data_IF_549656607263
#
_entry.id   IF_549656607263
#
_cell.length_a   1.000
_cell.length_b   1.000
_cell.length_c   1.000
_cell.angle_alpha   90.00
_cell.angle_beta   90.00
_cell.angle_gamma   90.00
#
_symmetry.space_group_name_H-M   'P 1'
#
loop_
_entity.id
_entity.type
_entity.pdbx_description
1 polymer ?
#
# COMPACT_ATOMS: atom_id res chain seq x y z
N UNK A 1 -27.86 21.79 1.59
CA UNK A 1 -27.51 21.34 2.88
C UNK A 1 -26.10 20.82 2.97
N UNK A 2 -24.76 21.31 2.43
CA UNK A 2 -23.76 20.61 2.87
C UNK A 2 -22.38 21.46 2.59
N UNK A 3 -22.79 22.82 3.03
CA UNK A 3 -21.35 23.66 2.70
C UNK A 3 -20.83 23.93 4.30
N UNK A 4 -21.07 23.45 5.26
CA UNK A 4 -20.47 23.32 6.83
C UNK A 4 -19.59 22.81 7.22
N UNK A 5 -19.13 21.38 6.77
CA UNK A 5 -17.66 20.53 7.27
C UNK A 5 -16.32 20.75 6.41
N UNK A 6 -16.48 21.51 4.92
CA UNK A 6 -15.50 21.61 4.61
C UNK A 6 -14.78 22.88 5.30
N UNK A 7 -14.69 24.18 6.04
CA UNK A 7 -14.01 25.28 6.89
C UNK A 7 -13.75 24.79 8.23
N UNK A 8 -13.58 23.76 8.51
CA UNK A 8 -12.37 23.23 9.58
C UNK A 8 -11.36 22.30 9.39
N UNK A 9 -11.13 21.75 8.37
CA UNK A 9 -10.19 21.13 8.32
C UNK A 9 -8.81 21.49 7.69
N UNK A 10 -9.55 23.02 6.20
CA UNK A 10 -8.59 23.68 5.68
C UNK A 10 -8.44 24.66 6.74
N UNK A 11 -8.70 24.98 7.68
CA UNK A 11 -8.48 26.17 8.83
C UNK A 11 -7.08 25.71 9.41
N UNK A 12 -7.25 24.04 9.76
CA UNK A 12 -5.99 24.28 10.62
C UNK A 12 -4.51 23.88 9.56
N UNK A 13 -4.54 23.62 8.75
CA UNK A 13 -3.11 23.69 7.98
C UNK A 13 -2.90 25.09 7.29
N UNK A 14 -3.70 26.34 7.43
CA UNK A 14 -3.57 27.51 7.05
C UNK A 14 -2.28 28.37 8.34
N UNK A 15 -2.72 27.66 9.29
CA UNK A 15 -2.19 28.95 10.40
C UNK A 15 -0.15 28.47 10.58
N UNK A 16 0.31 27.60 10.07
CA UNK A 16 1.52 27.11 10.07
C UNK A 16 2.59 27.75 9.35
N UNK A 17 2.36 28.06 8.46
CA UNK A 17 2.79 28.79 7.36
C UNK A 17 3.47 29.81 6.78
N UNK A 18 3.93 30.99 7.54
CA UNK A 18 3.52 32.43 6.71
C UNK A 18 4.34 32.71 5.55
N UNK A 19 4.57 31.97 4.83
CA UNK A 19 4.89 32.41 3.25
C UNK A 19 3.86 31.91 2.58
N UNK A 20 3.94 32.92 1.84
CA UNK A 20 2.92 32.99 0.73
C UNK A 20 2.74 32.28 -0.27
N UNK A 21 3.51 31.15 -0.47
CA UNK A 21 3.67 30.36 -1.64
C UNK A 21 2.42 29.48 -1.42
N UNK A 22 1.60 28.81 -2.38
CA UNK A 22 1.01 28.30 -2.40
C UNK A 22 0.59 27.32 -3.60
N UNK A 23 2.09 26.92 -3.88
CA UNK A 23 2.26 26.01 -4.99
C UNK A 23 1.90 24.63 -4.56
N UNK A 24 1.93 23.70 -5.34
CA UNK A 24 1.77 22.54 -4.57
C UNK A 24 2.12 21.55 -5.97
N UNK A 25 3.21 20.45 -5.79
CA UNK A 25 3.13 19.65 -6.82
C UNK A 25 2.18 18.22 -6.32
N UNK A 26 1.39 18.35 -7.86
CA UNK A 26 0.34 17.17 -8.17
C UNK A 26 0.58 15.67 -8.54
N UNK A 27 1.28 14.79 -8.07
CA UNK A 27 1.16 13.34 -8.54
C UNK A 27 0.35 12.89 -9.42
N UNK A 28 0.09 12.75 -10.94
CA UNK A 28 -0.97 13.02 -11.56
C UNK A 28 -0.78 11.35 -12.20
N UNK A 29 -1.58 10.77 -12.12
CA UNK A 29 -1.26 9.47 -12.76
C UNK A 29 -2.24 9.71 -14.50
N UNK A 30 -2.92 10.35 -14.87
CA UNK A 30 -4.24 10.45 -15.81
C UNK A 30 -5.58 10.11 -15.38
N UNK A 31 -5.68 9.17 -14.55
CA UNK A 31 -7.06 8.67 -13.85
C UNK A 31 -7.66 9.46 -13.03
N UNK A 32 -9.19 8.93 -12.70
CA UNK A 32 -10.33 9.65 -12.31
C UNK A 32 -9.57 10.22 -10.85
N UNK A 33 -9.07 9.58 -9.71
CA UNK A 33 -8.42 10.43 -8.45
C UNK A 33 -7.73 11.52 -8.41
N UNK A 34 -6.46 11.55 -9.53
CA UNK A 34 -5.64 12.51 -9.43
C UNK A 34 -5.89 13.49 -10.11
N UNK A 35 -6.77 13.86 -11.25
CA UNK A 35 -8.00 14.62 -12.20
C UNK A 35 -8.54 15.29 -11.59
N UNK A 36 -9.49 14.73 -10.58
CA UNK A 36 -10.18 15.12 -9.31
C UNK A 36 -9.70 16.29 -8.07
N UNK A 37 -8.51 15.57 -7.82
CA UNK A 37 -7.60 16.52 -6.80
C UNK A 37 -6.97 17.42 -7.28
N UNK A 38 -6.68 17.19 -8.54
CA UNK A 38 -5.89 18.80 -9.37
C UNK A 38 -7.13 19.60 -9.30
N UNK A 39 -8.32 19.64 -9.62
CA UNK A 39 -9.79 20.40 -9.60
C UNK A 39 -9.60 21.09 -8.84
N UNK A 40 -9.63 20.43 -6.87
CA UNK A 40 -10.07 20.38 -6.28
C UNK A 40 -8.81 21.54 -5.52
N UNK A 41 -7.93 21.09 -6.12
CA UNK A 41 -6.96 22.07 -5.46
C UNK A 41 -6.68 23.69 -6.38
N UNK A 42 -6.96 23.55 -6.96
CA UNK A 42 -6.92 25.01 -8.07
C UNK A 42 -8.45 25.39 -7.51
N UNK A 43 -9.81 25.12 -7.27
CA UNK A 43 -10.93 25.50 -6.81
C UNK A 43 -10.32 26.57 -5.04
N UNK A 44 -9.56 25.65 -4.48
CA UNK A 44 -9.22 25.96 -3.14
C UNK A 44 -7.56 26.93 -3.31
N UNK A 45 -7.49 27.64 -4.89
CA UNK A 45 -6.71 28.46 -4.85
C UNK A 45 -4.95 28.56 -4.62
N UNK A 46 -4.88 27.06 -4.94
CA UNK A 46 -3.58 26.63 -4.89
C UNK A 46 -2.70 26.45 -6.53
N UNK A 47 -1.74 27.40 -6.59
CA UNK A 47 -1.21 27.45 -8.05
C UNK A 47 -0.96 25.28 -8.08
N UNK A 48 -1.44 24.85 -9.02
CA UNK A 48 -1.09 23.19 -9.11
C UNK A 48 0.07 22.89 -10.44
N UNK A 49 0.95 22.42 -9.55
CA UNK A 49 1.85 21.88 -11.05
C UNK A 49 1.84 20.53 -10.65
N UNK A 50 1.71 19.66 -12.48
CA UNK A 50 1.41 18.36 -12.11
C UNK A 50 2.80 17.09 -12.60
N UNK A 51 3.03 16.29 -11.92
CA UNK A 51 3.85 15.13 -12.44
C UNK A 51 3.29 14.31 -12.75
N UNK A 52 3.88 13.12 -13.82
CA UNK A 52 3.83 11.64 -13.88
C UNK A 52 4.99 11.18 -13.73
N UNK A 53 4.84 10.23 -12.76
CA UNK A 53 6.00 9.41 -12.68
C UNK A 53 5.87 7.85 -13.57
N UNK A 54 7.08 7.91 -15.09
CA UNK A 54 6.94 6.29 -15.22
C UNK A 54 7.89 5.87 -14.97
N UNK A 55 7.09 4.75 -14.21
CA UNK A 55 8.08 3.58 -12.77
C UNK A 55 7.98 1.85 -13.99
N UNK A 56 6.99 2.08 -15.01
CA UNK A 56 7.01 0.52 -15.15
C UNK A 56 6.05 0.99 -16.51
N UNK A 57 6.80 -0.19 -17.70
CA UNK A 57 6.09 0.20 -18.98
C UNK A 57 5.48 -1.60 -19.03
N UNK A 58 4.18 -1.37 -18.89
CA UNK A 58 3.38 -2.37 -19.13
C UNK A 58 2.84 -2.82 -20.66
N UNK A 59 3.23 -4.18 -21.84
CA UNK A 59 3.23 -3.75 -22.69
C UNK A 59 2.03 -3.84 -23.50
N UNK A 60 0.71 -4.03 -22.52
CA UNK A 60 -0.74 -3.50 -22.88
C UNK A 60 -0.79 -2.25 -22.71
N UNK A 61 -0.36 -1.46 -22.53
CA UNK A 61 -0.48 0.24 -22.02
C UNK A 61 0.77 1.10 -22.77
N UNK A 62 1.23 0.19 -24.03
CA UNK A 62 1.94 1.34 -24.54
C UNK A 62 0.90 1.53 -26.14
N UNK A 63 1.02 2.72 -26.38
CA UNK A 63 0.77 3.11 -27.55
C UNK A 63 1.58 2.85 -28.58
N UNK A 64 1.36 3.05 -30.19
CA UNK A 64 2.38 2.53 -31.15
C UNK A 64 3.81 3.36 -31.65
N UNK A 65 3.67 4.15 -30.29
CA UNK A 65 5.39 5.08 -30.15
C UNK A 65 5.92 4.46 -28.97
N UNK A 66 5.12 3.24 -28.11
CA UNK A 66 6.39 2.77 -26.91
C UNK A 66 5.89 4.13 -25.59
N UNK A 67 4.60 5.34 -25.96
CA UNK A 67 4.63 6.21 -24.97
C UNK A 67 4.01 5.06 -23.82
N UNK A 68 3.80 5.02 -22.68
CA UNK A 68 2.41 4.71 -21.72
C UNK A 68 1.22 5.59 -22.03
N UNK A 69 0.11 5.00 -22.21
CA UNK A 69 -0.81 5.64 -22.32
C UNK A 69 -1.31 7.10 -21.38
N UNK A 70 -1.51 6.48 -20.16
CA UNK A 70 -1.70 7.14 -18.93
C UNK A 70 -0.87 8.36 -19.26
N UNK A 71 0.55 8.61 -19.45
CA UNK A 71 1.32 9.87 -19.76
C UNK A 71 0.88 10.93 -20.76
N UNK A 72 -0.22 10.19 -21.70
CA UNK A 72 -0.41 10.97 -23.00
C UNK A 72 -2.21 11.29 -22.21
N UNK A 73 -2.98 10.69 -21.54
CA UNK A 73 -3.82 11.14 -20.63
C UNK A 73 -3.26 11.99 -19.20
N UNK A 74 -2.89 11.66 -18.77
CA UNK A 74 -2.00 12.79 -17.46
C UNK A 74 -1.75 14.35 -18.57
N UNK A 75 -1.08 13.98 -19.68
CA UNK A 75 -0.71 15.64 -20.04
C UNK A 75 -2.16 15.97 -21.15
N UNK A 76 -2.78 15.28 -21.09
CA UNK A 76 -4.36 16.00 -22.03
C UNK A 76 -5.11 16.66 -20.96
N UNK A 77 -5.20 15.95 -19.39
CA UNK A 77 -5.95 16.77 -18.21
C UNK A 77 -5.01 17.42 -17.83
N UNK A 78 -4.29 17.71 -17.70
CA UNK A 78 -3.14 19.35 -17.47
C UNK A 78 -3.39 20.18 -18.22
N UNK A 79 -3.32 19.74 -20.36
CA UNK A 79 -3.52 21.05 -20.86
C UNK A 79 -4.83 21.86 -20.70
N UNK A 80 -5.89 20.87 -20.57
CA UNK A 80 -7.82 21.35 -20.42
C UNK A 80 -7.53 21.81 -18.82
N UNK A 81 -7.26 21.49 -18.03
CA UNK A 81 -6.50 22.81 -16.75
C UNK A 81 -5.70 23.63 -16.49
N UNK A 82 -4.90 23.84 -17.76
CA UNK A 82 -3.91 25.04 -17.52
C UNK A 82 -2.95 24.73 -17.01
N UNK A 83 -2.31 23.59 -16.39
CA UNK A 83 -1.47 22.79 -15.41
C UNK A 83 -0.30 22.74 -16.12
N UNK A 84 0.97 23.38 -15.40
CA UNK A 84 2.66 22.47 -15.85
C UNK A 84 2.47 21.35 -15.26
N UNK A 85 3.00 20.83 -16.33
CA UNK A 85 3.20 19.21 -16.24
C UNK A 85 4.55 18.76 -16.65
N UNK A 86 5.26 18.08 -16.06
CA UNK A 86 6.29 17.24 -16.17
C UNK A 86 6.43 15.34 -16.11
N UNK A 87 7.19 14.87 -16.50
CA UNK A 87 6.88 13.56 -16.91
C UNK A 87 8.45 13.10 -15.99
N UNK A 88 8.40 12.39 -15.11
CA UNK A 88 9.57 12.01 -14.08
C UNK A 88 9.46 10.53 -14.41
N UNK A 89 11.04 10.11 -15.60
CA UNK A 89 11.11 8.50 -16.08
C UNK A 89 12.04 7.91 -14.83
N UNK A 90 11.62 7.10 -14.08
CA UNK A 90 12.18 6.64 -12.44
C UNK A 90 12.00 5.09 -12.89
N UNK A 91 11.93 4.39 -14.56
CA UNK A 91 11.86 2.87 -14.52
C UNK A 91 13.41 2.32 -13.75
N UNK A 92 14.25 2.69 -13.96
CA UNK A 92 15.51 2.33 -13.52
C UNK A 92 15.49 1.95 -11.54
N UNK A 93 15.12 3.37 -10.99
CA UNK A 93 15.39 3.14 -9.95
C UNK A 93 13.59 2.71 -9.34
N UNK A 94 12.94 2.01 -10.20
CA UNK A 94 11.59 1.53 -9.43
C UNK A 94 12.19 -0.03 -9.55
N UNK A 95 12.74 -0.50 -10.53
CA UNK A 95 13.09 -1.68 -11.04
C UNK A 95 14.12 -1.88 -9.83
N UNK A 96 14.96 -1.51 -9.56
CA UNK A 96 15.71 -1.97 -8.37
C UNK A 96 15.30 -1.73 -7.10
N UNK A 97 14.48 -1.31 -6.94
CA UNK A 97 14.04 -0.89 -5.20
C UNK A 97 13.00 -1.96 -5.06
N UNK A 98 11.74 -1.54 -5.86
CA UNK A 98 10.08 -1.79 -5.54
C UNK A 98 9.42 -3.48 -6.24
N UNK A 99 10.59 -3.58 -7.44
CA UNK A 99 10.63 -4.75 -8.25
C UNK A 99 11.76 -5.68 -7.76
N UNK A 100 12.82 -5.64 -7.60
CA UNK A 100 13.21 -6.47 -6.64
C UNK A 100 13.34 -6.99 -5.42
N UNK A 101 12.43 -5.90 -4.68
CA UNK A 101 11.93 -6.32 -3.10
C UNK A 101 10.86 -6.92 -3.51
N UNK A 102 10.34 -7.17 -4.42
CA UNK A 102 8.78 -7.93 -4.85
C UNK A 102 9.41 -9.63 -4.91
N UNK A 103 10.55 -9.67 -5.46
CA UNK A 103 10.97 -10.86 -5.78
C UNK A 103 11.97 -11.29 -4.71
N UNK A 104 12.59 -10.85 -4.08
CA UNK A 104 13.58 -11.33 -3.03
C UNK A 104 12.42 -11.70 -1.71
N UNK A 105 11.18 -11.00 -1.77
CA UNK A 105 10.10 -11.61 -0.69
C UNK A 105 9.75 -12.59 -1.35
N UNK A 106 9.36 -13.24 -1.95
CA UNK A 106 8.61 -14.44 -2.50
C UNK A 106 10.33 -15.37 -2.45
N UNK A 107 11.71 -15.10 -2.80
CA UNK A 107 12.27 -15.83 -2.53
C UNK A 107 12.79 -16.16 -0.97
N UNK A 108 12.17 -15.45 -0.21
CA UNK A 108 11.94 -15.97 0.88
C UNK A 108 11.06 -16.52 2.00
N UNK A 109 9.94 -16.89 0.40
CA UNK A 109 8.90 -17.50 1.44
C UNK A 109 7.95 -16.65 2.12
N UNK A 110 8.40 -15.45 1.69
CA UNK A 110 6.66 -13.92 2.19
C UNK A 110 5.94 -13.60 1.19
N UNK A 111 5.09 -12.96 1.89
CA UNK A 111 4.51 -12.35 0.57
C UNK A 111 4.15 -10.65 0.97
N UNK A 112 4.43 -10.14 -0.31
CA UNK A 112 4.96 -8.76 -0.34
C UNK A 112 3.88 -8.39 -0.22
N UNK A 113 3.59 -6.85 0.26
CA UNK A 113 3.10 -5.29 -0.22
C UNK A 113 3.79 -4.51 -0.72
N UNK A 114 4.33 -4.44 -2.08
CA UNK A 114 5.20 -3.31 -2.59
C UNK A 114 5.11 -2.06 -2.34
N UNK A 115 2.99 -2.01 -2.80
CA UNK A 115 2.42 -0.47 -2.46
C UNK A 115 3.09 0.25 -0.89
N UNK A 116 3.30 -0.96 -0.22
CA UNK A 116 3.47 -0.37 1.23
C UNK A 116 5.38 0.34 1.17
N UNK A 117 6.28 -0.27 0.54
CA UNK A 117 7.59 -0.06 0.18
C UNK A 117 7.47 0.90 -1.06
N UNK A 118 6.81 1.32 -2.09
CA UNK A 118 6.77 2.28 -3.19
C UNK A 118 6.46 3.26 -2.26
N UNK A 119 5.72 3.75 -1.46
CA UNK A 119 4.97 5.24 -1.45
C UNK A 119 6.40 5.80 -0.18
N UNK A 120 6.70 5.11 0.88
CA UNK A 120 7.81 5.97 1.72
C UNK A 120 9.32 6.06 1.06
N UNK A 121 9.69 5.21 -0.10
CA UNK A 121 11.10 4.61 -0.11
C UNK A 121 10.79 5.35 -1.78
N UNK A 122 9.82 5.48 -2.41
CA UNK A 122 10.19 5.74 -3.99
C UNK A 122 9.23 6.55 -4.56
N UNK A 123 7.57 7.04 -4.36
CA UNK A 123 6.96 7.84 -4.60
C UNK A 123 7.11 8.89 -3.94
N UNK A 124 6.70 9.61 -2.58
CA UNK A 124 7.13 10.46 -2.04
C UNK A 124 8.40 10.93 -2.03
N UNK A 125 9.27 10.32 -1.91
CA UNK A 125 10.81 10.79 -2.08
C UNK A 125 10.79 11.37 -3.57
N UNK A 126 10.47 10.80 -4.86
CA UNK A 126 10.24 11.72 -6.20
C UNK A 126 9.32 12.93 -5.57
N UNK A 127 8.39 12.53 -5.63
CA UNK A 127 7.34 13.95 -4.82
C UNK A 127 8.09 14.98 -4.74
N UNK A 128 8.59 14.99 -3.27
CA UNK A 128 9.69 15.72 -2.35
C UNK A 128 10.68 16.33 -3.91
N UNK A 129 11.60 15.68 -4.09
CA UNK A 129 12.72 15.87 -4.94
C UNK A 129 12.03 16.95 -5.85
N UNK A 130 10.83 16.76 -6.44
CA UNK A 130 10.48 17.16 -7.62
C UNK A 130 9.83 18.62 -7.19
N UNK A 131 8.94 18.92 -6.25
CA UNK A 131 8.64 19.68 -5.11
C UNK A 131 9.79 20.53 -4.70
N UNK A 132 10.59 20.38 -4.50
CA UNK A 132 11.67 21.09 -4.01
C UNK A 132 12.43 22.05 -5.40
N UNK A 133 12.96 20.93 -6.16
CA UNK A 133 13.12 22.02 -7.75
C UNK A 133 12.19 22.71 -8.85
N UNK A 134 10.77 22.75 -7.91
CA UNK A 134 9.84 23.20 -8.88
C UNK A 134 9.47 24.49 -8.08
N UNK A 135 10.07 24.69 -6.77
CA UNK A 135 9.47 25.41 -5.59
C UNK A 135 7.97 25.26 -5.14
N UNK A 136 7.40 24.12 -5.39
CA UNK A 136 6.09 24.01 -4.34
C UNK A 136 6.51 23.36 -3.08
N UNK A 137 5.17 24.55 -1.92
CA UNK A 137 5.97 24.19 -0.92
C UNK A 137 4.91 22.58 -0.54
N UNK A 138 4.00 22.23 -1.11
CA UNK A 138 3.04 21.18 -0.90
C UNK A 138 3.30 20.25 -1.66
N UNK A 139 2.97 18.85 -1.71
CA UNK A 139 2.71 17.62 -2.38
C UNK A 139 1.62 17.60 -2.28
N UNK A 140 0.40 17.06 -2.88
CA UNK A 140 -0.47 16.17 -3.45
C UNK A 140 -0.48 15.04 -3.77
N UNK A 141 -1.34 13.88 -3.64
CA UNK A 141 -2.11 12.74 -4.44
C UNK A 141 -3.47 12.69 -4.34
N UNK A 142 -3.94 11.74 -5.17
CA UNK A 142 -5.27 11.12 -4.58
C UNK A 142 -5.45 9.98 -4.14
N UNK A 143 -4.91 9.71 -3.03
CA UNK A 143 -4.87 8.93 -1.81
C UNK A 143 -6.11 9.47 -0.90
N UNK A 144 -6.97 8.33 -0.99
CA UNK A 144 -8.27 8.65 -0.06
C UNK A 144 -7.70 8.40 1.18
N UNK A 145 -7.18 9.16 1.54
CA UNK A 145 -6.47 9.45 3.43
C UNK A 145 -7.09 11.19 3.57
N UNK A 146 -7.11 11.36 5.36
CA UNK A 146 -6.53 12.51 5.64
C UNK A 146 -5.31 12.82 6.54
N UNK A 147 -5.20 13.63 6.77
CA UNK A 147 -3.96 14.06 7.63
C UNK A 147 -4.25 15.29 8.73
N UNK A 148 -3.71 14.75 10.04
CA UNK A 148 -4.41 15.80 10.89
C UNK A 148 -2.80 16.17 11.67
N UNK A 149 -2.46 17.16 12.11
CA UNK A 149 -1.75 17.18 13.57
C UNK A 149 -1.73 17.55 14.81
N UNK A 150 -1.65 16.76 15.41
CA UNK A 150 -1.86 17.24 16.86
C UNK A 150 -0.42 17.31 18.11
N UNK A 151 -0.32 18.29 18.85
CA UNK A 151 0.58 18.04 19.85
C UNK A 151 2.14 18.40 18.64
N UNK A 152 2.31 18.55 17.33
CA UNK A 152 3.15 18.79 16.64
C UNK A 152 3.79 17.59 16.01
N UNK A 153 2.65 16.82 16.01
CA UNK A 153 2.87 15.53 15.16
C UNK A 153 1.99 15.49 14.28
N UNK A 154 2.32 14.75 12.87
CA UNK A 154 1.16 14.24 11.66
C UNK A 154 1.01 13.19 11.71
N UNK A 155 -0.36 12.91 11.65
CA UNK A 155 -1.03 11.92 11.64
C UNK A 155 -1.71 11.45 10.46
N UNK A 156 -1.82 10.07 9.93
CA UNK A 156 -2.90 9.79 8.49
C UNK A 156 -3.88 9.25 9.05
N UNK A 157 -5.40 9.86 8.96
CA UNK A 157 -6.54 9.61 9.34
C UNK A 157 -6.89 8.60 8.18
N UNK A 158 -7.91 7.83 8.35
CA UNK A 158 -8.17 6.91 7.15
C UNK A 158 -9.45 7.63 6.63
N UNK A 159 -9.89 7.41 5.61
CA UNK A 159 -10.80 8.60 4.49
C UNK A 159 -11.98 7.91 4.43
N UNK A 160 -13.07 8.54 4.15
CA UNK A 160 -13.84 8.65 4.63
C UNK A 160 -15.14 7.81 4.09
N UNK A 161 -14.53 7.01 2.87
CA UNK A 161 -14.84 6.02 2.16
C UNK A 161 -14.13 4.98 2.37
N UNK A 162 -14.65 3.80 3.47
CA UNK A 162 -14.23 2.90 4.35
C UNK A 162 -13.42 1.76 2.78
N UNK A 163 -14.39 2.00 1.66
CA UNK A 163 -14.09 1.17 0.47
C UNK A 163 -12.79 1.63 -0.21
N UNK A 164 -12.35 2.76 -0.05
CA UNK A 164 -11.13 3.44 -0.49
C UNK A 164 -10.19 3.90 0.13
N UNK A 165 -10.51 4.13 1.37
CA UNK A 165 -9.72 3.82 2.53
C UNK A 165 -8.02 3.50 1.95
N UNK A 166 -6.96 4.45 2.32
CA UNK A 166 -5.89 4.05 1.56
C UNK A 166 -4.81 4.14 2.02
N UNK A 167 -5.08 4.43 3.62
CA UNK A 167 -4.61 4.71 4.94
C UNK A 167 -3.17 3.77 4.71
N UNK A 168 -3.31 2.17 5.02
CA UNK A 168 -2.83 0.75 5.45
C UNK A 168 -1.44 1.08 4.49
N UNK A 169 -1.88 1.67 3.23
CA UNK A 169 -0.36 1.87 2.49
C UNK A 169 0.79 3.00 2.63
N UNK A 170 0.29 3.91 3.65
CA UNK A 170 1.17 5.08 3.97
C UNK A 170 1.99 4.68 5.52
N UNK A 171 1.44 3.87 6.34
CA UNK A 171 2.40 4.00 7.50
C UNK A 171 3.93 4.59 7.37
N UNK A 172 4.46 4.07 6.57
CA UNK A 172 6.31 4.13 5.90
C UNK A 172 6.17 5.98 6.15
N UNK A 173 5.10 6.72 5.76
CA UNK A 173 5.87 7.92 5.70
C UNK A 173 6.23 8.98 7.13
N UNK A 174 7.30 9.71 6.72
CA UNK A 174 8.17 10.38 7.80
C UNK A 174 7.17 11.44 7.91
N UNK A 175 7.32 11.97 8.93
CA UNK A 175 6.89 13.60 9.77
C UNK A 175 7.43 14.67 8.81
N UNK A 176 8.91 14.63 8.10
CA UNK A 176 8.70 15.69 7.02
C UNK A 176 7.97 16.02 6.17
N UNK A 177 7.96 14.48 5.30
CA UNK A 177 6.34 14.54 4.48
C UNK A 177 5.41 14.58 4.66
N UNK A 178 4.73 14.11 5.52
CA UNK A 178 3.26 14.46 6.18
C UNK A 178 3.01 15.95 5.91
N UNK A 179 4.09 16.89 6.99
CA UNK A 179 3.69 18.30 6.89
C UNK A 179 3.42 18.65 5.37
N UNK A 180 4.16 18.44 4.39
CA UNK A 180 3.90 18.81 3.21
C UNK A 180 2.62 18.11 2.46
N UNK A 181 2.40 17.06 2.95
CA UNK A 181 1.06 16.35 2.32
C UNK A 181 -0.24 16.86 2.34
N UNK A 182 -0.64 17.15 1.16
CA UNK A 182 -2.62 17.22 1.03
C UNK A 182 -2.93 16.46 0.76
N UNK A 183 -3.86 15.54 0.81
CA UNK A 183 -4.75 14.82 0.45
C UNK A 183 -6.33 15.09 -0.36
N UNK A 184 -6.50 15.74 -1.19
CA UNK A 184 -8.25 16.20 -1.60
C UNK A 184 -8.81 15.61 -1.50
N UNK A 185 -9.14 14.39 -1.07
CA UNK A 185 -9.92 13.12 -2.00
C UNK A 185 -10.36 12.09 -0.16
N UNK A 186 -9.41 12.82 0.64
CA UNK A 186 -9.68 12.10 2.39
C UNK A 186 -11.55 11.91 2.34
N UNK A 187 -11.57 13.12 2.52
CA UNK A 187 -13.37 13.48 2.92
C UNK A 187 -14.16 12.90 1.54
N UNK A 188 -14.07 12.56 0.47
CA UNK A 188 -14.56 12.67 -0.11
C UNK A 188 -15.24 10.85 -0.71
N UNK A 189 -15.64 9.81 -1.26
CA UNK A 189 -16.76 8.97 -1.31
C UNK A 189 -16.66 8.66 -2.88
N UNK A 190 -16.29 7.35 -3.11
CA UNK A 190 -15.99 7.71 -4.90
C UNK A 190 -16.66 8.23 -6.05
N UNK A 191 -18.34 7.66 -5.77
CA UNK A 191 -19.22 8.21 -6.59
C UNK A 191 -19.13 9.96 -6.38
N UNK A 192 -19.23 10.20 -5.26
CA UNK A 192 -19.46 11.91 -5.64
C UNK A 192 -18.14 12.44 -6.09
N UNK A 193 -16.90 11.74 -6.17
CA UNK A 193 -15.88 12.39 -6.85
C UNK A 193 -15.97 11.82 -8.32
N UNK A 194 -16.71 10.96 -8.82
CA UNK A 194 -17.12 10.83 -10.15
C UNK A 194 -18.22 11.62 -10.54
N UNK A 195 -19.44 12.28 -9.93
CA UNK A 195 -20.38 12.80 -10.19
C UNK A 195 -19.65 14.34 -10.43
N UNK A 196 -18.72 14.66 -9.13
CA UNK A 196 -18.13 15.56 -9.22
C UNK A 196 -16.81 15.85 -10.52
N UNK A 197 -16.52 15.30 -11.27
CA UNK A 197 -15.82 15.01 -12.28
C UNK A 197 -16.76 15.05 -13.83
N UNK A 198 -17.87 14.57 -13.44
CA UNK A 198 -18.82 14.94 -14.80
C UNK A 198 -19.65 16.24 -14.21
N UNK A 199 -19.92 16.80 -13.45
CA UNK A 199 -20.25 18.49 -12.98
C UNK A 199 -19.11 19.45 -13.65
N UNK A 200 -18.15 18.97 -14.03
CA UNK A 200 -16.65 20.00 -14.48
C UNK A 200 -16.09 19.50 -15.84
N UNK A 201 -17.39 18.83 -16.69
CA UNK A 201 -16.95 18.58 -17.72
C UNK A 201 -16.34 17.18 -18.25
N UNK A 202 -15.82 16.81 -17.01
CA UNK A 202 -14.72 15.36 -17.17
C UNK A 202 -15.64 14.19 -17.45
N UNK A 203 -16.60 13.89 -18.12
CA UNK A 203 -17.51 13.02 -18.13
C UNK A 203 -17.31 11.35 -18.82
N UNK A 204 -16.27 11.51 -19.86
CA UNK A 204 -15.95 10.32 -19.68
C UNK A 204 -14.74 9.92 -18.55
N UNK A 205 -13.98 10.75 -18.30
CA UNK A 205 -13.15 10.59 -17.80
C UNK A 205 -13.62 9.95 -16.81
N UNK A 206 -15.08 10.25 -15.95
CA UNK A 206 -15.97 9.75 -14.55
C UNK A 206 -16.75 8.35 -14.37
N UNK A 207 -16.37 7.36 -16.30
CA UNK A 207 -16.76 6.42 -16.49
C UNK A 207 -15.72 5.13 -16.55
N UNK A 208 -14.37 5.91 -16.49
CA UNK A 208 -13.63 5.12 -16.65
C UNK A 208 -13.46 3.86 -15.55
N UNK A 209 -12.57 2.44 -15.82
CA UNK A 209 -12.99 1.77 -14.62
C UNK A 209 -11.26 1.94 -14.06
N UNK A 210 -10.98 1.50 -12.55
CA UNK A 210 -10.25 1.32 -11.87
C UNK A 210 -9.04 0.27 -11.96
N UNK A 211 -7.92 0.67 -11.74
CA UNK A 211 -6.50 -0.14 -11.57
C UNK A 211 -7.09 -1.11 -10.07
N UNK A 212 -6.91 -1.89 -10.07
CA UNK A 212 -7.40 -3.08 -9.02
C UNK A 212 -5.56 -3.53 -8.65
N UNK A 213 -5.17 -3.62 -9.49
CA UNK A 213 -3.63 -4.44 -8.96
C UNK A 213 -2.74 -3.57 -9.18
N UNK A 214 -1.45 -4.58 -8.50
CA UNK A 214 0.07 -3.94 -8.70
C UNK A 214 0.04 -3.15 -9.44
N UNK A 215 1.16 -2.61 -10.15
CA UNK A 215 1.08 -0.98 -11.12
C UNK A 215 2.10 -1.72 -12.20
N UNK A 216 3.06 -2.67 -11.70
CA UNK A 216 3.76 -3.29 -12.25
C UNK A 216 3.47 -4.90 -13.16
N UNK A 217 2.04 -5.15 -12.76
CA UNK A 217 1.85 -6.60 -12.95
C UNK A 217 0.80 -6.97 -14.09
N UNK A 218 0.87 -7.75 -14.47
CA UNK A 218 0.04 -8.09 -15.41
C UNK A 218 -0.64 -9.25 -15.43
N UNK A 219 -2.33 -9.67 -14.94
CA UNK A 219 -2.21 -11.02 -14.54
C UNK A 219 -1.74 -11.46 -13.27
N UNK A 220 -1.19 -12.99 -13.67
CA UNK A 220 -0.56 -13.83 -12.17
C UNK A 220 0.89 -13.04 -11.99
N UNK A 221 1.06 -12.70 -10.81
CA UNK A 221 2.03 -12.53 -10.22
C UNK A 221 3.13 -13.87 -10.26
N UNK A 222 2.72 -15.40 -10.20
CA UNK A 222 3.52 -16.15 -10.89
C UNK A 222 4.65 -15.99 -12.64
N UNK A 223 3.78 -15.31 -13.54
CA UNK A 223 4.22 -15.50 -14.63
C UNK A 223 5.14 -14.06 -14.62
N UNK A 224 4.40 -13.19 -13.68
CA UNK A 224 5.89 -12.14 -13.12
C UNK A 224 7.32 -12.70 -12.65
N UNK A 225 7.15 -13.50 -12.00
CA UNK A 225 8.08 -13.83 -11.38
C UNK A 225 8.76 -14.59 -12.22
N UNK A 226 8.60 -15.18 -13.34
CA UNK A 226 9.37 -16.31 -14.30
C UNK A 226 9.54 -15.46 -14.90
N UNK A 227 8.96 -14.08 -15.84
CA UNK A 227 9.79 -13.56 -16.41
C UNK A 227 10.79 -12.61 -16.03
N UNK A 228 10.57 -11.80 -14.92
CA UNK A 228 11.53 -10.83 -14.06
C UNK A 228 12.83 -11.73 -13.51
N UNK A 229 12.58 -13.25 -12.73
CA UNK A 229 13.49 -13.76 -12.44
C UNK A 229 13.44 -15.28 -13.10
N UNK A 230 14.17 -15.19 -14.22
CA UNK A 230 13.87 -16.73 -14.98
C UNK A 230 14.51 -18.02 -14.19
N UNK A 231 15.74 -17.50 -13.37
CA UNK A 231 16.08 -18.20 -12.75
C UNK A 231 15.78 -18.84 -11.30
N UNK A 232 13.87 -18.55 -11.16
CA UNK A 232 13.92 -18.47 -10.24
C UNK A 232 13.40 -20.93 -10.08
N UNK A 233 13.35 -21.01 -11.18
CA UNK A 233 12.67 -22.23 -11.44
C UNK A 233 13.68 -23.50 -11.25
N UNK A 234 14.91 -22.99 -11.48
CA UNK A 234 16.78 -23.18 -11.99
C UNK A 234 16.72 -23.79 -10.29
N UNK A 235 16.67 -22.39 -9.37
CA UNK A 235 16.93 -22.27 -8.26
C UNK A 235 16.33 -23.19 -6.84
N UNK A 236 15.05 -22.97 -7.35
CA UNK A 236 14.07 -23.73 -6.21
C UNK A 236 13.75 -24.91 -6.73
N UNK A 237 13.18 -25.16 -8.25
CA UNK A 237 12.83 -25.91 -8.31
C UNK A 237 11.59 -27.04 -8.29
N UNK A 238 10.83 -27.89 -8.34
CA UNK A 238 10.11 -28.78 -7.64
C UNK A 238 10.03 -28.77 -5.96
N UNK A 239 9.39 -28.60 -5.34
CA UNK A 239 9.07 -29.31 -4.16
C UNK A 239 8.14 -30.20 -3.74
N UNK A 240 7.73 -30.32 -2.57
CA UNK A 240 6.83 -31.50 -1.75
C UNK A 240 6.01 -30.50 -1.11
N UNK A 241 4.53 -31.00 -1.25
CA UNK A 241 3.45 -30.53 0.08
C UNK A 241 3.68 -31.60 0.82
N UNK A 242 3.01 -30.93 2.07
CA UNK A 242 3.57 -31.66 3.33
C UNK A 242 2.04 -31.38 4.29
N UNK A 243 2.05 -32.39 4.98
CA UNK A 243 0.93 -32.21 6.10
C UNK A 243 1.83 -31.76 7.58
N UNK A 244 1.11 -31.45 8.56
CA UNK A 244 1.62 -31.06 9.82
C UNK A 244 2.94 -31.93 10.36
N UNK A 245 2.28 -33.32 10.18
CA UNK A 245 3.43 -34.55 10.41
C UNK A 245 4.75 -34.49 9.48
N UNK A 246 4.49 -33.82 8.35
CA UNK A 246 6.09 -33.85 7.35
C UNK A 246 5.88 -35.16 6.36
N UNK A 247 4.42 -35.74 6.69
CA UNK A 247 4.48 -36.72 5.24
C UNK A 247 3.96 -36.10 4.12
N UNK A 248 4.89 -36.62 2.94
CA UNK A 248 4.56 -35.98 1.63
C UNK A 248 3.30 -36.49 0.79
N UNK A 249 2.13 -35.17 0.71
CA UNK A 249 1.00 -35.27 -0.20
C UNK A 249 1.27 -35.08 -1.10
N UNK A 250 2.39 -34.33 -2.04
CA UNK A 250 2.49 -34.75 -3.41
C UNK A 250 3.31 -33.38 -3.71
N UNK A 251 3.74 -33.18 -5.22
CA UNK A 251 4.63 -32.04 -5.60
C UNK A 251 4.12 -30.54 -5.96
N UNK A 252 5.10 -29.99 -5.75
CA UNK A 252 4.63 -28.55 -6.45
C UNK A 252 5.87 -28.11 -7.28
N UNK A 253 5.21 -26.54 -7.87
CA UNK A 253 6.39 -26.25 -8.89
C UNK A 253 7.08 -25.14 -8.13
N UNK A 254 7.69 -25.31 -6.84
CA UNK A 254 8.38 -24.14 -5.95
C UNK A 254 7.59 -22.86 -4.70
N UNK A 255 8.09 -22.96 -3.74
CA UNK A 255 7.47 -22.88 -2.49
C UNK A 255 7.01 -20.90 -3.16
N UNK A 256 8.04 -20.27 -4.03
CA UNK A 256 7.55 -18.63 -3.93
C UNK A 256 6.41 -18.73 -5.18
N UNK A 257 5.56 -19.69 -5.48
CA UNK A 257 4.03 -19.53 -5.86
C UNK A 257 3.23 -19.82 -5.15
N UNK A 258 3.22 -19.56 -4.12
CA UNK A 258 2.19 -19.99 -2.94
C UNK A 258 2.17 -19.19 -1.96
N UNK A 259 1.25 -18.99 -1.29
CA UNK A 259 0.79 -17.45 -0.41
C UNK A 259 -0.14 -18.39 0.46
N UNK A 260 0.46 -17.80 2.31
CA UNK A 260 -0.09 -18.53 3.17
C UNK A 260 -1.74 -17.97 3.52
N UNK A 261 -2.59 -19.57 3.51
CA UNK A 261 -4.01 -19.27 3.40
C UNK A 261 -4.33 -19.48 2.04
N UNK A 262 -3.89 -19.88 1.16
CA UNK A 262 -4.20 -19.77 0.11
C UNK A 262 -5.06 -21.24 -0.66
N UNK A 263 -6.14 -21.32 -0.84
CA UNK A 263 -6.77 -22.56 -1.01
C UNK A 263 -7.05 -22.98 -2.72
N UNK A 264 -7.14 -22.18 -3.40
CA UNK A 264 -7.41 -22.34 -5.24
C UNK A 264 -5.77 -22.38 -5.71
N UNK A 265 -5.86 -22.98 -6.30
CA UNK A 265 -4.61 -23.23 -7.64
C UNK A 265 -3.67 -24.25 -6.65
N UNK A 266 -3.70 -24.78 -5.80
CA UNK A 266 -2.48 -26.18 -5.65
C UNK A 266 -2.25 -27.09 -6.20
N UNK A 267 -3.29 -27.54 -7.23
CA UNK A 267 -2.94 -28.34 -8.22
C UNK A 267 -2.75 -29.70 -7.69
N UNK A 268 -3.16 -30.09 -6.73
CA UNK A 268 -3.45 -31.56 -5.69
C UNK A 268 -4.65 -31.54 -5.25
N UNK A 269 -5.33 -32.91 -5.50
CA UNK A 269 -6.26 -33.76 -5.01
C UNK A 269 -6.19 -33.86 -3.92
N UNK A 270 -6.77 -33.60 -2.51
CA UNK A 270 -6.68 -34.87 -1.59
C UNK A 270 -8.09 -34.72 -0.96
N UNK A 271 -9.31 -34.26 -1.52
CA UNK A 271 -10.25 -35.19 -1.39
C UNK A 271 -11.11 -34.22 -0.05
N UNK A 272 -10.72 -33.24 -0.01
CA UNK A 272 -10.97 -32.12 1.12
C UNK A 272 -9.70 -31.01 1.03
N UNK A 273 -11.49 -29.67 1.00
CA UNK A 273 -10.66 -28.21 1.29
C UNK A 273 -9.18 -28.21 1.89
N UNK A 274 -7.84 -27.98 1.20
CA UNK A 274 -7.31 -27.65 2.41
C UNK A 274 -6.19 -26.19 2.42
N UNK A 275 -5.42 -25.80 3.04
CA UNK A 275 -4.99 -24.38 2.86
C UNK A 275 -3.19 -24.32 2.79
N UNK A 276 -2.65 -23.46 2.68
CA UNK A 276 -1.64 -23.02 2.62
C UNK A 276 -1.42 -22.87 3.91
N UNK A 277 -0.76 -23.23 4.74
CA UNK A 277 -0.10 -22.80 6.78
C UNK A 277 1.20 -22.76 6.63
N UNK A 278 2.35 -22.91 5.88
CA UNK A 278 3.42 -22.51 6.12
C UNK A 278 3.85 -22.47 4.75
N UNK A 279 5.06 -21.66 4.27
CA UNK A 279 6.30 -22.25 3.84
C UNK A 279 7.42 -22.18 3.94
N UNK A 280 8.51 -23.06 3.49
CA UNK A 280 10.16 -23.31 3.87
C UNK A 280 10.58 -23.27 2.94
N UNK A 281 11.73 -22.56 2.97
CA UNK A 281 12.35 -22.18 1.46
C UNK A 281 13.45 -23.26 1.77
N UNK A 282 14.32 -23.40 2.80
CA UNK A 282 15.13 -24.24 3.08
C UNK A 282 14.88 -25.41 3.15
N UNK A 283 13.69 -26.31 2.80
CA UNK A 283 13.38 -27.06 2.45
C UNK A 283 12.63 -27.63 1.22
N UNK A 284 12.07 -26.77 0.52
CA UNK A 284 11.54 -26.38 -0.72
C UNK A 284 10.07 -26.92 -0.19
N UNK A 285 9.11 -26.64 0.47
CA UNK A 285 8.34 -27.55 0.97
C UNK A 285 7.09 -26.26 1.27
N UNK A 286 6.04 -27.03 1.17
CA UNK A 286 4.11 -26.29 1.07
C UNK A 286 3.53 -26.73 2.01
N UNK A 287 3.40 -26.56 3.32
CA UNK A 287 3.03 -27.21 4.07
C UNK A 287 0.66 -26.57 4.22
N UNK A 288 0.25 -27.91 3.96
CA UNK A 288 -1.26 -27.77 4.06
C UNK A 288 -1.75 -28.85 5.18
N UNK A 289 -3.23 -27.60 5.40
CA UNK A 289 -3.52 -28.27 6.60
C UNK A 289 -5.14 -27.30 6.21
N UNK A 290 -5.93 -27.93 7.23
CA UNK A 290 -7.23 -27.62 7.56
C UNK A 290 -7.45 -25.76 7.74
N UNK A 291 -9.04 -24.90 8.07
CA UNK A 291 -8.58 -23.77 7.71
C UNK A 291 -8.48 -23.61 9.42
N UNK A 292 -9.16 -24.04 10.20
CA UNK A 292 -8.62 -23.94 11.87
C UNK A 292 -7.42 -23.93 12.23
N UNK A 293 -6.22 -24.73 11.07
CA UNK A 293 -4.84 -24.41 11.31
C UNK A 293 -4.03 -23.01 11.36
N UNK A 294 -4.90 -22.32 10.43
CA UNK A 294 -4.74 -21.00 9.92
C UNK A 294 -4.87 -19.65 10.86
N UNK A 295 -5.51 -20.68 11.99
CA UNK A 295 -6.38 -19.35 13.04
C UNK A 295 -5.23 -18.95 14.52
N UNK A 296 -4.87 -17.93 14.88
CA UNK A 296 -4.33 -17.37 16.00
C UNK A 296 -4.64 -16.20 16.74
N UNK A 297 -4.20 -16.27 17.98
CA UNK A 297 -4.35 -15.33 18.81
C UNK A 297 -3.14 -14.24 18.68
N UNK A 298 -2.01 -14.56 18.05
CA UNK A 298 -0.79 -13.84 18.36
C UNK A 298 0.36 -13.45 16.61
N UNK A 299 1.16 -12.54 17.21
CA UNK A 299 1.41 -12.36 15.74
C UNK A 299 3.36 -11.40 16.30
N UNK A 300 4.13 -12.16 15.44
CA UNK A 300 5.31 -11.45 16.03
C UNK A 300 5.45 -10.40 14.44
N UNK A 301 5.54 -8.99 14.76
CA UNK A 301 5.99 -8.41 13.71
C UNK A 301 7.66 -7.93 13.73
N UNK A 302 8.26 -6.70 12.87
CA UNK A 302 9.31 -6.50 12.65
C UNK A 302 9.73 -5.03 12.09
N UNK A 303 10.64 -4.55 12.30
CA UNK A 303 11.00 -3.07 11.58
C UNK A 303 9.40 -2.12 12.21
N UNK A 304 9.06 -2.09 13.29
CA UNK A 304 8.24 -1.13 13.76
C UNK A 304 8.79 0.03 13.64
N UNK A 305 7.73 0.93 12.88
CA UNK A 305 7.64 2.42 13.00
C UNK A 305 6.91 3.11 13.67
N UNK A 306 7.17 3.70 14.98
CA UNK A 306 5.73 4.45 15.30
C UNK A 306 5.43 6.11 14.79
N UNK A 307 4.08 6.73 15.15
CA UNK A 307 4.51 8.03 14.71
C UNK A 307 4.89 8.69 16.31
N UNK A 308 4.34 8.17 16.98
CA UNK A 308 4.97 8.74 18.61
C UNK A 308 5.30 7.61 19.15
N UNK A 309 6.63 7.01 19.96
CA UNK A 309 7.19 6.26 20.46
C UNK A 309 6.50 5.98 22.00
N UNK A 310 6.08 7.01 22.60
CA UNK A 310 5.78 7.13 24.20
C UNK A 310 4.15 6.96 24.13
N UNK A 311 3.49 6.90 22.57
CA UNK A 311 1.93 6.53 22.69
C UNK A 311 1.95 5.38 22.07
N UNK A 312 2.29 4.91 21.33
CA UNK A 312 2.02 3.68 20.57
C UNK A 312 1.73 2.13 21.73
N UNK A 313 2.46 2.43 22.80
CA UNK A 313 2.56 1.08 23.77
C UNK A 313 1.61 1.12 24.59
N UNK A 314 1.11 2.27 25.00
CA UNK A 314 0.37 2.64 25.93
C UNK A 314 -1.07 3.31 25.46
N UNK A 315 -1.88 3.41 24.01
CA UNK A 315 -2.84 3.66 23.72
C UNK A 315 -4.12 2.80 24.13
N UNK A 316 -5.31 3.55 25.03
CA UNK A 316 -6.12 2.72 24.60
C UNK A 316 -7.09 2.42 23.71
N UNK A 317 -7.31 1.61 23.02
CA UNK A 317 -8.63 1.53 22.19
C UNK A 317 -7.42 0.66 20.54
N UNK A 318 -6.00 0.52 20.50
CA UNK A 318 -5.65 -0.16 19.57
C UNK A 318 -6.13 -1.32 18.89
N UNK A 319 -5.90 -1.07 17.46
CA UNK A 319 -6.30 -2.05 16.76
C UNK A 319 -5.28 -2.18 15.41
N UNK A 320 -5.26 -3.19 15.39
CA UNK A 320 -4.71 -3.63 13.84
C UNK A 320 -5.38 -4.19 12.54
N UNK A 321 -4.19 -3.97 11.69
CA UNK A 321 -5.35 -3.86 10.13
C UNK A 321 -3.62 -4.91 9.47
N UNK A 322 -4.19 -6.50 9.50
CA UNK A 322 -2.90 -7.36 8.68
C UNK A 322 -3.10 -7.34 7.57
N UNK A 323 -4.30 -6.98 6.66
CA UNK A 323 -4.11 -6.95 4.63
C UNK A 323 -5.11 -5.17 4.56
N UNK A 324 -4.76 -5.26 3.08
CA UNK A 324 -5.48 -3.80 3.17
C UNK A 324 -6.93 -3.84 3.27
N UNK A 325 -7.99 -4.70 3.29
CA UNK A 325 -9.45 -5.23 3.00
C UNK A 325 -9.53 -5.69 4.22
N UNK A 326 -8.91 -5.95 5.17
CA UNK A 326 -9.69 -6.81 6.67
C UNK A 326 -9.89 -6.24 7.28
N UNK A 327 -11.22 -6.19 8.20
CA UNK A 327 -11.56 -5.42 9.45
C UNK A 327 -10.35 -5.06 10.40
N UNK A 328 -10.43 -4.18 10.85
CA UNK A 328 -9.24 -3.95 12.38
C UNK A 328 -9.56 -4.58 13.07
N UNK A 329 -8.98 -5.10 14.06
CA UNK A 329 -9.04 -6.08 14.89
C UNK A 329 -8.60 -5.82 16.08
N UNK A 330 -9.22 -5.38 17.61
CA UNK A 330 -8.57 -4.92 18.48
C UNK A 330 -7.11 -5.43 19.26
N UNK A 331 -6.30 -4.95 19.65
CA UNK A 331 -4.79 -5.36 19.53
C UNK A 331 -4.36 -5.09 21.11
N UNK A 332 -3.32 -5.45 21.57
CA UNK A 332 -2.23 -5.15 22.36
C UNK A 332 -0.53 -5.57 21.96
N UNK A 333 0.09 -4.72 22.48
CA UNK A 333 1.34 -4.85 22.46
C UNK A 333 1.96 -5.55 23.40
N UNK A 334 2.20 -6.66 23.17
CA UNK A 334 2.79 -7.80 24.65
C UNK A 334 4.42 -7.23 25.23
N UNK A 335 5.00 -7.55 24.34
CA UNK A 335 6.39 -7.47 24.66
C UNK A 335 7.22 -7.15 23.48
N UNK A 336 8.54 -6.78 23.74
CA UNK A 336 9.57 -6.94 22.54
C UNK A 336 10.24 -7.75 22.83
N UNK A 337 10.40 -8.78 22.03
CA UNK A 337 11.24 -10.00 22.13
C UNK A 337 12.68 -10.10 21.18
N UNK A 338 13.58 -10.91 21.03
CA UNK A 338 14.90 -11.31 20.56
C UNK A 338 14.63 -10.66 19.05
N UNK A 339 15.85 -9.80 18.95
CA UNK A 339 16.12 -9.30 17.42
C UNK A 339 15.05 -8.32 17.18
N UNK A 340 14.91 -7.43 18.30
CA UNK A 340 14.08 -6.36 17.99
C UNK A 340 12.69 -6.99 17.40
N UNK A 341 12.40 -7.87 17.26
CA UNK A 341 10.64 -8.09 17.21
C UNK A 341 9.68 -7.89 18.01
N UNK A 342 8.73 -7.52 17.87
CA UNK A 342 7.97 -7.09 19.05
C UNK A 342 6.30 -8.47 18.65
N UNK A 343 5.91 -9.29 20.19
CA UNK A 343 4.68 -9.68 20.52
C UNK A 343 3.48 -8.64 20.13
N UNK A 344 2.66 -9.23 19.78
CA UNK A 344 1.56 -8.59 19.09
C UNK A 344 0.11 -9.53 19.36
N UNK A 345 -0.54 -9.76 20.72
CA UNK A 345 -1.64 -10.38 21.03
C UNK A 345 -3.01 -9.70 20.25
N UNK A 346 -4.30 -10.20 19.54
CA UNK A 346 -5.34 -10.19 19.21
C UNK A 346 -6.22 -10.39 20.51
N UNK A 347 -7.37 -9.43 20.72
CA UNK A 347 -8.55 -9.61 21.58
C UNK A 347 -9.54 -10.91 20.96
N UNK A 348 -9.66 -10.85 19.78
CA UNK A 348 -10.24 -12.34 18.70
C UNK A 348 -9.60 -13.15 18.55
N UNK A 349 -9.57 -14.12 17.50
CA UNK A 349 -8.91 -15.29 16.80
C UNK A 349 -8.95 -14.30 15.27
N UNK A 350 -7.61 -14.47 14.74
CA UNK A 350 -6.95 -13.90 13.21
C UNK A 350 -7.20 -14.77 12.50
N UNK A 351 -7.34 -15.40 11.62
CA UNK A 351 -6.65 -15.94 10.37
C UNK A 351 -5.46 -15.54 9.34
N UNK A 352 -4.74 -16.90 8.98
CA UNK A 352 -3.37 -16.41 7.98
C UNK A 352 -2.73 -15.39 8.12
N UNK A 353 -2.14 -14.88 9.38
CA UNK A 353 -1.45 -13.86 9.24
C UNK A 353 -0.04 -14.12 8.68
N UNK A 354 -0.08 -13.56 7.52
CA UNK A 354 1.21 -13.52 6.75
C UNK A 354 2.35 -12.88 6.32
N UNK A 355 3.54 -13.55 6.92
CA UNK A 355 4.67 -12.90 6.83
C UNK A 355 4.95 -12.06 5.22
N UNK A 356 5.81 -11.20 5.48
CA UNK A 356 6.10 -10.03 4.64
C UNK A 356 4.87 -8.78 4.54
N UNK A 357 3.70 -9.73 4.66
CA UNK A 357 2.19 -8.30 4.86
C UNK A 357 2.69 -7.04 6.35
N UNK A 358 1.97 -5.84 6.30
CA UNK A 358 1.79 -5.15 6.84
C UNK A 358 1.17 -5.69 8.22
N UNK A 359 1.55 -5.26 8.84
CA UNK A 359 0.50 -4.73 10.31
C UNK A 359 0.53 -3.43 10.41
N UNK A 360 -0.98 -2.79 10.27
CA UNK A 360 -1.00 -1.59 10.43
C UNK A 360 -1.72 -0.94 11.92
N UNK A 361 -1.53 -0.35 12.35
CA UNK A 361 -1.67 0.04 14.04
C UNK A 361 -2.73 1.47 13.75
N UNK A 362 -4.07 1.16 14.73
CA UNK A 362 -4.90 2.62 14.65
C UNK A 362 -5.66 2.22 15.82
N UNK A 363 -5.58 3.85 16.47
CA UNK A 363 -6.45 4.06 17.62
C UNK A 363 -7.73 5.18 16.62
N UNK A 364 -8.93 4.66 16.60
CA UNK A 364 -10.02 5.09 16.17
C UNK A 364 -9.88 4.81 14.63
N UNK A 365 -9.82 6.24 13.93
CA UNK A 365 -9.62 6.34 13.10
C UNK A 365 -7.80 7.13 12.18
N UNK A 366 -7.19 6.80 13.65
CA UNK A 366 -5.73 7.84 13.14
C UNK A 366 -4.90 6.76 13.23
N UNK A 367 -3.96 6.68 12.74
CA UNK A 367 -2.56 5.45 12.44
C UNK A 367 -1.88 6.29 12.96
N UNK A 368 -1.59 5.50 14.12
CA UNK A 368 -0.45 5.33 15.03
C UNK A 368 0.95 4.87 15.21
N UNK A 369 1.13 3.89 14.11
CA UNK A 369 2.23 2.89 13.60
C UNK A 369 1.99 1.99 12.29
N UNK A 370 3.35 1.31 11.84
CA UNK A 370 3.01 -0.07 11.17
C UNK A 370 3.79 -0.74 11.50
N UNK A 371 4.47 -1.71 10.88
CA UNK A 371 5.36 -2.89 10.97
C UNK A 371 5.08 -4.07 9.72
N UNK A 372 5.99 -4.90 9.81
CA UNK A 372 6.11 -6.13 8.51
C UNK A 372 5.64 -7.04 9.56
N UNK A 373 5.01 -7.91 9.31
CA UNK A 373 4.32 -9.17 10.05
C UNK A 373 6.27 -10.27 9.29
N UNK A 374 6.25 -10.38 10.75
CA UNK A 374 7.50 -11.02 10.79
C UNK A 374 7.08 -13.06 10.06
N UNK A 375 8.46 -13.80 10.42
CA UNK A 375 8.09 -15.06 10.37
C UNK A 375 7.70 -15.41 11.72
N UNK A 376 6.45 -16.61 11.74
CA UNK A 376 6.06 -17.13 13.43
C UNK A 376 6.68 -17.93 13.67
N UNK A 377 8.19 -18.32 12.95
CA UNK A 377 8.61 -19.87 13.32
C UNK A 377 9.06 -18.73 14.76
N UNK A 378 8.95 -20.32 16.09
CA UNK A 378 9.08 -20.22 17.58
C UNK A 378 8.15 -19.05 17.74
N UNK A 379 6.92 -18.73 17.41
CA UNK A 379 6.37 -17.62 18.28
C UNK A 379 5.61 -18.30 19.70
N UNK A 380 5.68 -19.68 19.71
CA UNK A 380 5.84 -20.69 20.86
C UNK A 380 6.02 -20.84 22.36
N UNK A 381 7.36 -20.58 21.94
CA UNK A 381 7.91 -19.86 23.23
C UNK A 381 8.22 -18.61 23.85
N UNK A 382 7.08 -17.76 23.31
CA UNK A 382 6.72 -16.50 23.59
C UNK A 382 5.35 -16.11 24.18
N UNK A 383 4.84 -17.42 24.01
CA UNK A 383 3.71 -16.94 24.40
C UNK A 383 3.30 -18.15 25.61
#
# INVERSE_FOLDING_TARGET
>A
MCARSLSLIVGQVMDMNPMNNRRVLMGMSGGIDSTAACLMLQEQGYEVVGVTMRVFDLASQLDSEGMPRFIAEAREVAGRLGIEHHVADEREGFRSKIVQYFIDEYMQGRTPNPCVMCNPLFKFRVLTEWADRLDCAFIATGHYVQTVCEEGHYYIVTGDDPQKDQSYFLWGLGQEVLARCIFPLGGWKKPDVRQYLADKGFALKAKEGESMEVCFIEGDYRDFLREYSPEIDNQVGQGKFVDAAGCTLGTHQGYPYYTIGQRKGLGIALGKPAYVLKLNPDKNTVMLGDAQDLVTRYMLVEQVKEVDTKRFASEEGLSVRIRYRSKSVPCSIVREVEDGRVLVRFDEEVSAVTPGQSAVFYVGKRLVGGAFIASQRGIGQWI
#
